data_IF_600123260145
#
_entry.id   IF_600123260145
#
_cell.length_a   1.000
_cell.length_b   1.000
_cell.length_c   1.000
_cell.angle_alpha   90.00
_cell.angle_beta   90.00
_cell.angle_gamma   90.00
#
_symmetry.space_group_name_H-M   'P 1'
#
loop_
_entity.id
_entity.type
_entity.pdbx_description
1 polymer ?
#
# COMPACT_ATOMS: atom_id res chain seq x y z
N UNK A 1 -58.69 6.18 38.78
CA UNK A 1 -58.41 5.45 37.07
C UNK A 1 -57.55 5.97 36.88
N UNK A 2 -56.43 6.23 37.01
CA UNK A 2 -55.04 7.19 36.96
C UNK A 2 -54.15 6.29 38.09
N UNK A 3 -53.53 5.25 36.90
CA UNK A 3 -52.55 4.70 37.39
C UNK A 3 -52.43 3.34 36.55
N UNK A 4 -51.17 3.01 35.38
CA UNK A 4 -51.18 2.38 34.23
C UNK A 4 -50.38 2.89 33.24
N UNK A 5 -51.53 3.80 32.67
CA UNK A 5 -50.86 4.88 31.24
C UNK A 5 -49.06 5.94 31.56
N UNK A 6 -48.45 5.33 32.36
CA UNK A 6 -47.39 6.18 32.37
C UNK A 6 -46.17 5.31 32.81
N UNK A 7 -45.83 4.00 32.49
CA UNK A 7 -45.08 3.18 32.42
C UNK A 7 -44.25 2.81 31.11
N UNK A 8 -45.39 2.62 30.21
CA UNK A 8 -45.13 1.88 29.06
C UNK A 8 -44.56 3.36 27.83
N UNK A 9 -44.24 4.63 28.05
CA UNK A 9 -43.62 5.29 27.64
C UNK A 9 -41.67 6.03 28.17
N UNK A 10 -41.91 5.26 29.33
CA UNK A 10 -40.11 4.90 29.45
C UNK A 10 -39.44 4.02 29.17
N UNK A 11 -40.18 2.77 28.60
CA UNK A 11 -39.32 1.77 28.43
C UNK A 11 -38.94 1.81 26.94
N UNK A 12 -39.49 2.57 25.73
CA UNK A 12 -38.98 2.90 24.78
C UNK A 12 -37.67 3.90 24.62
N UNK A 13 -36.98 4.22 25.40
CA UNK A 13 -35.91 5.55 25.18
C UNK A 13 -34.31 5.18 25.74
N UNK A 14 -34.49 3.53 25.84
CA UNK A 14 -33.30 2.61 26.19
C UNK A 14 -32.68 1.85 25.04
N UNK A 15 -33.20 2.21 24.13
CA UNK A 15 -32.88 1.70 22.42
C UNK A 15 -32.67 3.29 21.61
N UNK A 16 -31.60 3.67 22.18
CA UNK A 16 -31.41 5.27 21.52
C UNK A 16 -29.94 4.88 21.08
N UNK A 17 -29.84 3.81 19.72
CA UNK A 17 -28.92 3.81 19.06
C UNK A 17 -27.45 3.49 19.27
N UNK A 18 -26.98 2.26 19.62
CA UNK A 18 -25.27 2.02 18.88
C UNK A 18 -25.36 2.15 17.64
N UNK A 19 -25.41 3.23 17.17
CA UNK A 19 -25.44 3.55 15.00
C UNK A 19 -23.78 3.35 15.48
N UNK A 20 -23.38 2.35 14.88
CA UNK A 20 -22.28 2.11 14.33
C UNK A 20 -21.65 2.69 14.09
N UNK A 21 -20.78 3.28 15.23
CA UNK A 21 -19.39 3.94 14.97
C UNK A 21 -18.44 2.97 14.43
N UNK A 22 -18.18 2.69 12.99
CA UNK A 22 -17.33 2.02 13.09
C UNK A 22 -16.61 2.70 12.95
N UNK A 23 -15.14 2.67 13.44
CA UNK A 23 -14.19 3.61 13.83
C UNK A 23 -13.39 3.43 12.41
N UNK A 24 -13.16 5.03 11.65
CA UNK A 24 -12.53 5.09 10.49
C UNK A 24 -11.25 4.51 10.98
N UNK A 25 -10.79 3.66 10.98
CA UNK A 25 -9.30 2.50 10.85
C UNK A 25 -8.27 3.05 9.69
N UNK A 26 -7.61 3.96 9.95
CA UNK A 26 -6.35 4.62 9.31
C UNK A 26 -5.63 3.21 8.74
N UNK A 27 -5.39 2.40 7.93
CA UNK A 27 -4.15 1.95 7.39
C UNK A 27 -2.92 2.12 7.81
N UNK A 28 -2.17 3.34 7.66
CA UNK A 28 -1.19 3.85 8.49
C UNK A 28 -0.97 3.70 9.93
N UNK A 29 -2.07 4.08 10.54
CA UNK A 29 -2.11 3.75 11.77
C UNK A 29 -2.13 2.11 12.57
N UNK A 30 -2.70 1.28 11.52
CA UNK A 30 -2.90 -0.32 11.59
C UNK A 30 -1.23 -0.79 11.53
N UNK A 31 -0.38 -0.17 10.43
CA UNK A 31 0.96 -0.66 10.30
C UNK A 31 1.56 0.39 11.19
N UNK A 32 1.63 1.36 11.99
CA UNK A 32 2.44 2.08 12.78
C UNK A 32 1.71 1.20 13.91
N UNK A 33 0.79 0.91 14.16
CA UNK A 33 0.58 -0.11 15.63
C UNK A 33 1.22 -1.92 15.27
N UNK A 34 1.39 -2.33 14.30
CA UNK A 34 2.12 -3.66 14.07
C UNK A 34 3.43 -3.22 14.55
N UNK A 35 4.00 -2.59 13.98
CA UNK A 35 5.63 -1.97 13.92
C UNK A 35 5.91 -2.00 16.04
N UNK A 36 4.99 -1.48 16.74
CA UNK A 36 5.07 -0.90 17.90
C UNK A 36 4.90 -2.16 18.43
N UNK A 37 3.85 -3.13 18.09
CA UNK A 37 3.83 -4.24 19.19
C UNK A 37 4.94 -5.01 18.73
N UNK A 38 4.91 -5.37 17.49
CA UNK A 38 6.23 -6.23 17.07
C UNK A 38 7.24 -5.98 17.70
N UNK A 39 7.14 -4.99 18.25
CA UNK A 39 8.97 -4.10 18.93
C UNK A 39 10.02 -4.17 17.30
N UNK A 40 9.14 -3.85 16.08
CA UNK A 40 10.18 -3.82 15.16
C UNK A 40 11.03 -2.39 14.86
N UNK A 41 12.19 -2.74 14.67
CA UNK A 41 13.04 -1.66 15.18
C UNK A 41 13.34 -1.26 13.23
N UNK A 42 12.98 -2.52 12.40
CA UNK A 42 13.77 -1.90 10.65
C UNK A 42 12.41 -2.83 10.13
N UNK A 43 11.78 -1.82 9.47
CA UNK A 43 10.39 -2.72 8.30
C UNK A 43 10.47 -1.64 7.16
N UNK A 44 10.16 -2.51 6.33
CA UNK A 44 9.93 -1.65 4.84
C UNK A 44 8.54 -2.34 4.57
N UNK A 45 7.61 -1.24 3.81
CA UNK A 45 6.45 -1.01 3.38
C UNK A 45 6.42 -0.96 2.08
N UNK A 46 6.04 -1.91 1.61
CA UNK A 46 5.27 -2.13 0.07
C UNK A 46 3.82 -2.03 0.35
N UNK A 47 3.54 -0.57 -1.19
CA UNK A 47 1.96 -0.88 -1.48
C UNK A 47 1.99 0.01 -2.65
N UNK A 48 0.93 -0.55 -3.55
CA UNK A 48 0.56 -0.90 -4.76
C UNK A 48 -1.11 -0.22 -5.06
N UNK A 49 -1.07 0.67 -5.47
CA UNK A 49 -2.24 2.08 -5.66
C UNK A 49 -2.75 2.54 -6.92
N UNK A 50 -4.24 2.52 -7.33
CA UNK A 50 -4.27 3.19 -8.47
C UNK A 50 -5.22 4.63 -7.86
N UNK A 51 -4.86 5.87 -8.33
CA UNK A 51 -5.95 6.85 -7.87
C UNK A 51 -6.79 7.05 -9.38
N UNK A 52 -7.87 7.20 -9.62
CA UNK A 52 -9.05 7.56 -10.25
C UNK A 52 -9.35 6.00 -11.05
N UNK A 53 -9.51 5.16 -10.35
CA UNK A 53 -9.94 3.98 -11.19
C UNK A 53 -11.63 3.97 -10.26
N UNK A 54 -12.43 3.11 -11.14
CA UNK A 54 -13.70 2.67 -10.65
C UNK A 54 -13.47 1.03 -10.25
N UNK A 55 -14.03 0.67 -9.13
CA UNK A 55 -13.94 -0.70 -8.89
C UNK A 55 -15.40 -1.27 -9.05
N UNK A 56 -15.75 -1.57 -10.17
CA UNK A 56 -17.20 -2.27 -9.84
C UNK A 56 -16.74 -3.95 -9.30
N UNK A 57 -17.45 -3.69 -8.43
CA UNK A 57 -17.87 -4.96 -7.51
C UNK A 57 -19.10 -5.38 -8.00
N UNK A 58 -19.21 -6.82 -8.47
CA UNK A 58 -20.51 -7.93 -8.53
C UNK A 58 -20.62 -8.10 -6.50
N UNK A 59 -21.93 -7.83 -6.12
CA UNK A 59 -22.26 -8.73 -4.82
C UNK A 59 -22.23 -10.71 -5.05
N UNK A 60 -21.59 -11.31 -4.06
CA UNK A 60 -21.59 -12.08 -4.43
C UNK A 60 -22.81 -12.96 -3.98
N UNK A 61 -23.45 -13.83 -4.44
CA UNK A 61 -25.06 -14.14 -3.87
C UNK A 61 -24.79 -14.87 -2.76
N UNK A 62 -23.60 -15.57 -2.72
CA UNK A 62 -23.29 -16.17 -1.52
C UNK A 62 -22.86 -15.43 0.12
N UNK A 63 -24.31 -15.39 1.07
CA UNK A 63 -23.72 -14.55 2.45
C UNK A 63 -23.01 -15.36 3.42
N UNK A 64 -22.30 -15.73 3.05
CA UNK A 64 -20.89 -16.75 4.03
C UNK A 64 -19.65 -16.32 3.68
N UNK A 65 -19.46 -15.62 2.98
CA UNK A 65 -18.16 -14.55 1.99
C UNK A 65 -18.19 -13.24 3.04
N UNK A 66 -17.67 -13.39 4.37
CA UNK A 66 -17.17 -11.90 5.01
C UNK A 66 -16.76 -10.66 3.80
N UNK A 67 -17.13 -10.29 2.74
CA UNK A 67 -16.71 -9.45 2.17
C UNK A 67 -16.59 -8.50 2.73
N UNK A 68 -15.27 -8.11 3.11
CA UNK A 68 -15.05 -6.88 3.47
C UNK A 68 -15.08 -5.36 2.16
N UNK A 69 -15.96 -4.94 1.68
CA UNK A 69 -16.08 -3.49 1.05
C UNK A 69 -15.13 -2.82 1.15
N UNK A 70 -14.47 -2.27 1.98
CA UNK A 70 -13.32 -1.25 3.12
C UNK A 70 -12.23 -1.89 1.97
N UNK A 71 -12.02 -3.42 1.59
CA UNK A 71 -10.71 -3.72 1.45
C UNK A 71 -10.95 -3.65 -0.11
N UNK A 72 -12.17 -3.57 -0.43
CA UNK A 72 -11.99 -3.69 -2.23
C UNK A 72 -11.88 -2.26 -3.06
N UNK A 73 -12.07 -1.32 -1.95
CA UNK A 73 -11.84 0.47 -2.61
C UNK A 73 -10.25 0.94 -1.74
N UNK A 74 -9.55 -0.43 -0.86
CA UNK A 74 -8.37 -0.01 0.12
C UNK A 74 -7.36 -0.84 -0.31
N UNK A 75 -6.22 -0.50 -0.79
CA UNK A 75 -5.42 -1.33 -1.03
C UNK A 75 -4.80 -1.78 0.19
N UNK A 76 -3.79 -3.25 -0.11
CA UNK A 76 -3.14 -3.63 1.65
C UNK A 76 -1.88 -3.32 1.09
N UNK A 77 -1.25 -2.75 2.54
CA UNK A 77 -0.20 -2.68 2.46
C UNK A 77 0.43 -4.36 3.59
N UNK A 78 1.89 -4.14 2.69
CA UNK A 78 2.59 -5.19 2.98
C UNK A 78 4.01 -4.58 4.02
N UNK A 79 3.84 -5.64 4.52
CA UNK A 79 5.17 -5.08 5.46
C UNK A 79 6.43 -6.25 5.81
N UNK A 80 7.49 -6.13 4.93
CA UNK A 80 8.70 -6.80 5.16
C UNK A 80 9.52 -6.18 6.26
N UNK A 81 10.05 -7.19 7.27
CA UNK A 81 10.77 -7.03 8.94
C UNK A 81 11.31 -8.15 8.95
N UNK A 82 12.38 -7.90 10.09
CA UNK A 82 13.02 -8.88 10.34
C UNK A 82 12.75 -8.88 12.27
N UNK A 83 13.17 -10.22 12.42
CA UNK A 83 13.29 -10.71 13.81
C UNK A 83 13.70 -12.40 13.90
N UNK A 84 14.73 -12.08 15.07
CA UNK A 84 15.24 -13.24 14.95
C UNK A 84 16.56 -13.79 14.09
N UNK A 85 17.18 -12.90 13.14
CA UNK A 85 17.78 -13.12 11.96
C UNK A 85 17.08 -13.34 10.67
N UNK A 86 15.31 -13.73 10.94
CA UNK A 86 14.59 -14.01 9.73
C UNK A 86 13.93 -13.07 9.26
N UNK A 87 13.71 -12.78 7.95
CA UNK A 87 12.60 -12.32 7.74
C UNK A 87 11.39 -12.73 7.05
N UNK A 88 10.42 -11.85 7.67
CA UNK A 88 9.27 -11.82 7.36
C UNK A 88 8.74 -10.77 6.74
N UNK A 89 7.19 -11.19 6.33
CA UNK A 89 6.37 -10.81 5.45
C UNK A 89 4.99 -10.87 5.60
N UNK A 90 4.35 -9.88 6.17
CA UNK A 90 2.74 -9.89 6.22
C UNK A 90 1.86 -8.95 5.73
N UNK A 91 0.96 -8.75 5.57
CA UNK A 91 -0.13 -8.51 5.02
C UNK A 91 -1.25 -7.94 5.67
N UNK A 92 -1.38 -6.11 5.71
CA UNK A 92 -2.48 -5.54 6.29
C UNK A 92 -3.11 -5.12 5.35
N UNK A 93 -4.63 -5.39 6.00
CA UNK A 93 -5.56 -4.71 5.33
C UNK A 93 -6.65 -4.19 6.13
N UNK A 94 -7.54 -3.36 6.24
CA UNK A 94 -8.61 -3.10 6.92
C UNK A 94 -9.26 -3.39 7.89
N UNK A 95 -9.24 -4.75 7.19
CA UNK A 95 -10.38 -5.79 7.77
C UNK A 95 -9.80 -7.19 8.23
N UNK A 96 -9.16 -7.40 8.13
CA UNK A 96 -8.57 -8.72 8.46
C UNK A 96 -6.40 -8.74 8.85
N UNK A 97 -6.79 -9.50 10.07
CA UNK A 97 -5.29 -9.95 10.32
C UNK A 97 -4.83 -10.74 9.58
N UNK A 98 -3.63 -11.16 8.99
CA UNK A 98 -3.17 -12.51 8.24
C UNK A 98 -1.71 -12.69 9.25
N UNK A 99 -1.23 -14.05 8.52
CA UNK A 99 -0.48 -15.01 9.28
C UNK A 99 0.62 -14.07 8.74
N UNK A 100 2.33 -13.79 9.33
CA UNK A 100 3.20 -13.94 9.18
C UNK A 100 4.16 -15.08 8.22
N UNK A 101 4.52 -14.31 7.41
CA UNK A 101 5.21 -15.46 6.39
C UNK A 101 6.47 -15.32 6.29
N UNK A 102 7.73 -16.48 6.82
CA UNK A 102 8.86 -16.63 6.10
C UNK A 102 9.49 -16.51 5.04
N UNK A 103 10.49 -15.45 4.63
CA UNK A 103 10.88 -15.19 3.21
C UNK A 103 12.22 -15.89 3.19
N UNK A 104 12.31 -16.68 2.66
CA UNK A 104 14.54 -16.38 2.02
C UNK A 104 14.59 -15.08 1.18
N UNK A 105 14.42 -14.93 0.27
CA UNK A 105 14.68 -13.78 -0.53
C UNK A 105 14.69 -12.46 0.24
N UNK A 106 15.86 -12.19 0.80
CA UNK A 106 15.79 -11.02 1.47
C UNK A 106 16.86 -10.00 0.90
N UNK A 107 17.58 -10.38 -0.37
CA UNK A 107 18.25 -9.29 -0.97
C UNK A 107 18.50 -7.85 -0.90
N UNK A 108 16.83 -7.26 -0.60
CA UNK A 108 16.74 -5.90 -0.99
C UNK A 108 16.86 -5.47 0.42
N UNK A 109 17.26 -6.24 2.13
CA UNK A 109 18.32 -5.59 2.73
C UNK A 109 19.37 -5.28 2.52
N UNK A 110 20.40 -5.48 1.55
CA UNK A 110 21.71 -5.70 1.80
C UNK A 110 21.90 -4.19 0.85
N UNK A 111 20.71 -3.99 -0.41
CA UNK A 111 20.83 -3.14 -1.53
C UNK A 111 20.11 -1.95 -0.57
N UNK A 112 19.46 -1.74 0.48
CA UNK A 112 19.27 -0.53 1.43
C UNK A 112 20.54 -0.19 2.09
N UNK A 113 20.69 -1.00 3.08
CA UNK A 113 21.96 -0.89 4.02
C UNK A 113 23.39 -0.56 3.50
N UNK A 114 23.74 -0.75 1.88
CA UNK A 114 24.63 -0.65 1.34
C UNK A 114 24.20 1.01 0.46
N UNK A 115 23.21 0.98 0.65
CA UNK A 115 22.81 2.60 -0.02
C UNK A 115 21.79 3.40 0.54
N UNK A 116 22.00 3.44 1.81
CA UNK A 116 20.60 3.83 2.80
C UNK A 116 20.74 5.61 2.22
N UNK A 117 22.05 6.15 2.19
CA UNK A 117 22.34 7.44 2.06
C UNK A 117 21.80 8.12 0.47
N UNK A 118 22.23 7.16 -0.53
CA UNK A 118 21.82 7.49 -1.52
C UNK A 118 20.64 7.04 -2.00
N UNK A 119 19.75 6.44 -1.09
CA UNK A 119 18.36 6.08 -1.44
C UNK A 119 17.61 7.36 -0.73
N UNK A 120 17.61 7.65 0.58
CA UNK A 120 16.65 9.02 0.69
C UNK A 120 16.86 10.29 0.06
N UNK A 121 18.49 10.22 -1.02
CA UNK A 121 18.46 11.33 -1.75
C UNK A 121 17.61 10.82 -3.42
N UNK A 122 17.56 9.42 -3.90
CA UNK A 122 16.78 9.24 -5.22
C UNK A 122 15.96 10.38 -5.21
N UNK A 123 15.58 10.85 -6.75
CA UNK A 123 14.14 11.07 -7.31
C UNK A 123 13.90 10.22 -8.29
N UNK A 124 12.91 10.39 -8.50
CA UNK A 124 12.15 9.76 -9.67
C UNK A 124 11.87 10.70 -10.58
N UNK A 125 12.01 10.89 -11.39
CA UNK A 125 12.22 11.78 -12.75
C UNK A 125 10.53 11.96 -13.46
N UNK A 126 10.12 13.15 -13.66
CA UNK A 126 8.72 12.26 -14.66
C UNK A 126 9.27 12.25 -16.19
N UNK A 127 7.72 11.60 -16.80
CA UNK A 127 8.23 11.22 -18.27
C UNK A 127 8.35 12.45 -19.04
N UNK A 128 9.71 12.27 -19.60
CA UNK A 128 9.91 13.53 -19.47
C UNK A 128 10.58 13.36 -21.49
N UNK A 129 10.15 14.13 -22.72
CA UNK A 129 10.67 13.60 -24.17
C UNK A 129 11.28 15.09 -24.78
N UNK A 130 12.07 14.59 -25.96
CA UNK A 130 12.50 15.90 -26.15
C UNK A 130 12.00 16.12 -27.42
N UNK A 131 11.32 17.23 -28.51
CA UNK A 131 10.41 17.57 -29.26
C UNK A 131 11.98 18.52 -30.31
N UNK A 132 11.13 18.58 -31.35
CA UNK A 132 12.33 19.31 -32.29
C UNK A 132 11.08 20.35 -33.15
N UNK A 133 11.45 22.00 -32.72
CA UNK A 133 10.74 22.94 -33.58
C UNK A 133 11.59 23.50 -34.02
N UNK A 134 11.74 24.21 -35.45
CA UNK A 134 12.59 25.44 -36.11
C UNK A 134 14.48 24.89 -35.20
N UNK A 135 14.40 23.75 -35.17
CA UNK A 135 15.89 22.98 -35.12
C UNK A 135 16.18 23.19 -34.00
N UNK A 136 15.50 23.50 -33.22
CA UNK A 136 15.70 23.89 -31.47
C UNK A 136 15.08 22.33 -30.97
N UNK A 137 16.14 21.72 -30.14
CA UNK A 137 15.22 20.78 -29.08
C UNK A 137 14.73 21.22 -27.95
N UNK A 138 13.96 21.28 -27.69
CA UNK A 138 13.04 21.51 -25.75
C UNK A 138 12.51 20.15 -25.86
N UNK A 139 12.62 19.99 -23.98
CA UNK A 139 12.39 19.19 -23.30
C UNK A 139 10.71 19.40 -23.33
N UNK A 140 9.69 18.47 -23.07
CA UNK A 140 8.66 18.36 -22.92
C UNK A 140 8.05 17.16 -21.71
N UNK A 141 7.57 17.48 -21.05
CA UNK A 141 6.42 16.52 -20.20
C UNK A 141 5.59 16.00 -20.26
N UNK A 142 5.12 14.57 -20.21
CA UNK A 142 3.67 14.27 -20.09
C UNK A 142 3.42 13.81 -18.98
N UNK A 143 2.29 14.63 -18.37
CA UNK A 143 1.83 13.81 -17.57
C UNK A 143 0.22 13.39 -17.90
N UNK A 144 -0.45 12.56 -16.77
CA UNK A 144 -2.06 11.68 -17.23
C UNK A 144 -2.59 12.01 -16.28
N UNK A 145 -3.90 12.03 -15.85
CA UNK A 145 -4.67 12.13 -15.15
C UNK A 145 -5.16 11.43 -13.91
N UNK A 146 -4.80 9.60 -14.57
CA UNK A 146 -4.71 8.75 -13.49
C UNK A 146 -3.92 7.86 -13.75
N UNK A 147 -3.08 7.59 -12.54
CA UNK A 147 -2.01 6.57 -12.83
C UNK A 147 -1.99 5.19 -11.81
N UNK A 148 -1.13 4.96 -11.47
CA UNK A 148 -0.82 3.60 -10.43
C UNK A 148 0.56 4.18 -9.88
N UNK A 149 0.82 3.72 -8.44
CA UNK A 149 1.32 3.96 -7.96
C UNK A 149 2.14 3.01 -7.16
N UNK A 150 3.40 2.86 -7.26
CA UNK A 150 4.58 1.76 -6.22
C UNK A 150 4.84 2.71 -5.22
N UNK A 151 4.45 2.23 -3.86
CA UNK A 151 5.21 2.89 -2.74
C UNK A 151 6.33 1.78 -2.04
N UNK A 152 7.02 2.53 -1.53
CA UNK A 152 8.04 2.51 -0.59
C UNK A 152 8.49 2.85 0.46
N UNK A 153 7.93 2.71 1.69
CA UNK A 153 8.24 2.98 3.04
C UNK A 153 9.27 2.31 3.77
N UNK A 154 10.73 2.95 4.24
CA UNK A 154 11.41 2.83 4.95
C UNK A 154 11.41 3.24 6.36
N UNK A 155 11.45 2.38 7.71
CA UNK A 155 10.87 2.52 8.95
C UNK A 155 12.55 2.40 9.50
N UNK A 156 13.16 3.14 9.81
CA UNK A 156 14.38 2.64 10.66
C UNK A 156 14.55 3.44 12.31
N UNK A 157 14.47 2.93 13.15
CA UNK A 157 14.00 3.36 14.74
C UNK A 157 13.00 4.16 14.98
N UNK A 158 12.19 4.09 14.25
CA UNK A 158 10.76 5.18 14.11
C UNK A 158 10.69 6.31 12.92
N UNK A 159 12.48 6.40 12.09
CA UNK A 159 12.24 7.34 10.85
C UNK A 159 12.02 6.84 9.94
N UNK A 160 11.22 7.48 9.29
CA UNK A 160 10.72 7.03 7.79
C UNK A 160 11.23 7.61 6.82
N UNK A 161 11.88 6.86 5.77
CA UNK A 161 12.04 7.19 4.41
C UNK A 161 11.07 6.98 3.24
N UNK A 162 10.80 7.88 2.31
CA UNK A 162 9.44 7.61 1.69
C UNK A 162 9.70 7.51 0.24
N UNK A 163 9.91 6.44 -0.75
CA UNK A 163 9.80 6.71 -2.14
C UNK A 163 8.27 6.33 -2.83
N UNK A 164 7.86 7.30 -3.63
CA UNK A 164 6.80 6.76 -4.13
C UNK A 164 7.42 7.06 -6.32
N UNK A 165 7.11 5.95 -6.82
CA UNK A 165 6.97 5.89 -8.14
C UNK A 165 5.41 5.85 -9.32
N UNK A 166 5.34 6.47 -9.42
CA UNK A 166 4.21 6.42 -10.07
C UNK A 166 4.96 5.39 -11.84
N UNK A 167 4.05 4.97 -12.15
CA UNK A 167 3.92 3.72 -12.99
C UNK A 167 4.44 4.34 -14.17
N UNK A 168 3.80 5.37 -14.87
CA UNK A 168 3.94 6.44 -16.33
C UNK A 168 5.40 6.88 -16.27
N UNK A 169 6.01 7.43 -15.19
CA UNK A 169 7.40 7.63 -15.31
C UNK A 169 8.52 6.63 -15.62
N UNK A 170 7.81 5.41 -15.03
CA UNK A 170 8.59 4.28 -15.11
C UNK A 170 8.85 3.66 -16.82
N UNK A 171 7.74 4.40 -17.86
CA UNK A 171 7.73 4.02 -18.86
C UNK A 171 8.52 4.06 -19.86
N UNK A 172 9.37 3.51 -20.49
CA UNK A 172 9.94 3.63 -21.93
C UNK A 172 9.57 4.69 -22.87
N UNK A 173 8.16 4.55 -23.13
CA UNK A 173 7.35 5.56 -24.68
C UNK A 173 6.06 5.50 -24.15
N UNK A 174 5.54 6.24 -24.55
CA UNK A 174 3.87 6.60 -23.98
C UNK A 174 3.65 7.33 -25.78
N UNK A 175 2.29 7.20 -26.54
CA UNK A 175 2.24 8.40 -27.48
C UNK A 175 3.15 8.36 -28.71
N UNK A 176 3.63 7.75 -28.84
CA UNK A 176 5.12 7.72 -30.06
C UNK A 176 6.15 8.73 -29.07
N UNK A 177 6.58 9.18 -28.15
CA UNK A 177 7.69 10.01 -27.26
C UNK A 177 8.29 8.45 -26.54
N UNK A 178 9.70 8.95 -26.59
CA UNK A 178 10.40 8.19 -25.87
C UNK A 178 11.03 8.75 -24.36
N UNK A 179 10.70 8.45 -23.26
CA UNK A 179 10.94 9.05 -22.53
C UNK A 179 12.67 8.89 -21.96
N UNK A 180 13.37 10.00 -21.76
CA UNK A 180 14.59 10.17 -21.67
C UNK A 180 14.96 9.77 -19.95
N UNK A 181 14.02 9.83 -19.44
CA UNK A 181 14.46 9.63 -17.94
C UNK A 181 13.87 8.32 -17.49
N UNK A 182 13.45 7.57 -18.46
CA UNK A 182 13.37 5.94 -18.19
C UNK A 182 14.45 5.45 -17.54
N UNK A 183 15.92 5.23 -18.10
CA UNK A 183 17.39 4.71 -17.31
C UNK A 183 17.24 5.53 -16.38
N UNK A 184 17.52 6.33 -16.23
CA UNK A 184 17.52 6.86 -14.54
C UNK A 184 16.54 6.14 -13.90
N UNK A 185 15.40 6.42 -13.83
CA UNK A 185 14.27 5.73 -13.35
C UNK A 185 14.18 3.83 -12.74
N UNK A 186 14.48 3.48 -13.72
CA UNK A 186 14.70 2.01 -13.25
C UNK A 186 15.98 1.68 -12.82
N UNK A 187 17.09 2.39 -12.79
CA UNK A 187 18.35 1.90 -12.09
C UNK A 187 18.37 2.37 -11.01
N UNK A 188 17.23 3.06 -10.08
CA UNK A 188 17.69 3.58 -8.93
C UNK A 188 17.71 2.67 -7.50
N UNK A 189 18.13 2.36 -7.07
CA UNK A 189 18.50 1.79 -5.68
C UNK A 189 17.12 1.05 -4.98
N UNK A 190 15.87 2.19 -4.63
CA UNK A 190 14.77 2.22 -3.71
C UNK A 190 13.80 1.34 -5.32
N UNK A 191 13.85 1.45 -6.70
CA UNK A 191 13.32 0.83 -7.93
C UNK A 191 13.60 -0.61 -7.72
N UNK A 192 14.72 -0.75 -7.37
CA UNK A 192 15.66 -2.56 -7.36
C UNK A 192 14.46 -2.79 -6.14
N UNK A 193 14.33 -2.48 -4.92
CA UNK A 193 14.10 -3.08 -3.68
C UNK A 193 12.12 -3.06 -3.61
N UNK A 194 11.86 -1.88 -4.57
CA UNK A 194 10.35 -2.57 -4.82
C UNK A 194 10.10 -3.62 -5.97
N UNK A 195 11.05 -3.50 -7.22
CA UNK A 195 10.44 -4.92 -7.43
C UNK A 195 10.83 -6.50 -7.22
N UNK A 196 11.86 -5.96 -6.38
CA UNK A 196 12.08 -7.67 -5.41
C UNK A 196 10.21 -7.92 -4.19
N UNK A 197 10.14 -6.83 -3.94
CA UNK A 197 9.27 -6.88 -3.07
C UNK A 197 8.04 -6.92 -3.94
N UNK A 198 7.80 -6.16 -4.98
CA UNK A 198 6.19 -6.96 -5.80
C UNK A 198 6.28 -8.05 -6.61
N UNK A 199 7.62 -9.02 -6.79
CA UNK A 199 7.82 -9.96 -6.88
C UNK A 199 7.17 -10.89 -6.18
N UNK A 200 7.84 -10.55 -4.65
CA UNK A 200 7.33 -11.62 -3.65
C UNK A 200 6.02 -11.83 -3.22
N UNK A 201 5.11 -10.18 -3.88
CA UNK A 201 3.87 -9.67 -2.99
C UNK A 201 3.10 -10.68 -4.08
N UNK A 202 3.74 -10.42 -5.56
CA UNK A 202 2.23 -10.90 -6.53
C UNK A 202 2.65 -12.55 -6.55
N UNK A 203 4.18 -13.18 -6.51
CA UNK A 203 4.14 -14.87 -6.05
C UNK A 203 2.97 -14.94 -4.81
N UNK A 204 3.09 -14.61 -3.86
CA UNK A 204 1.98 -14.31 -2.38
C UNK A 204 0.82 -14.75 -2.81
N UNK A 205 0.36 -13.79 -3.21
CA UNK A 205 -1.04 -13.52 -3.95
C UNK A 205 -1.74 -14.46 -4.46
N UNK A 206 -0.64 -14.51 -5.84
CA UNK A 206 -0.88 -15.88 -7.09
C UNK A 206 -1.11 -17.00 -5.86
N UNK A 207 -0.61 -17.55 -5.24
CA UNK A 207 -0.36 -18.44 -4.46
C UNK A 207 -1.46 -18.49 -3.08
N UNK A 208 -1.97 -17.94 -2.77
CA UNK A 208 -2.89 -17.32 -1.67
C UNK A 208 -2.78 -17.82 -0.45
N UNK A 209 -0.63 -17.58 -0.53
CA UNK A 209 0.11 -18.23 0.88
C UNK A 209 -0.92 -17.46 1.81
N UNK A 210 -1.46 -16.04 1.61
CA UNK A 210 -2.07 -15.48 3.20
C UNK A 210 -2.78 -16.19 3.55
N UNK A 211 -3.09 -16.58 5.13
CA UNK A 211 -3.67 -17.59 5.81
C UNK A 211 -4.67 -16.01 6.41
N UNK A 212 -6.09 -15.78 6.75
CA UNK A 212 -6.97 -14.94 7.70
C UNK A 212 -6.61 -15.47 8.75
N UNK A 213 -6.36 -14.63 9.64
CA UNK A 213 -6.18 -15.25 11.38
C UNK A 213 -8.08 -14.95 11.92
N UNK A 214 -7.75 -13.33 11.57
CA UNK A 214 -9.55 -13.19 12.44
C UNK A 214 -9.75 -11.84 11.88
N UNK A 215 -10.93 -11.45 11.65
CA UNK A 215 -11.94 -10.28 11.35
C UNK A 215 -11.40 -9.34 12.27
N UNK A 216 -11.00 -7.80 11.93
CA UNK A 216 -10.83 -7.01 12.55
C UNK A 216 -11.81 -5.85 13.40
#
# INVERSE_FOLDING_TARGET
MIKITFISFFLFLTFIGKAQTTPKVNINELVSDFIKTQKIDTAFTYENYSVGGITLVEPSLNADIEECITDLTNHPIYIFWKDEGKTYFTKITYCFEYSKIIIANDAFWEIYFSNKTIIKHEKVKPFEYITIKNSKKTKQQITISSSSFQKLQIITNGEKTEKRFDKFDLQKQSEGAININYENNINLRSKKIIDIMEAIVNEAEKNNIFKKIKSR
#
